data_IF_481105582143
#
_entry.id   IF_481105582143
#
_cell.length_a   1.000
_cell.length_b   1.000
_cell.length_c   1.000
_cell.angle_alpha   90.00
_cell.angle_beta   90.00
_cell.angle_gamma   90.00
#
_symmetry.space_group_name_H-M   'P 1'
#
loop_
_entity.id
_entity.type
_entity.pdbx_description
1 polymer ?
#
# COMPACT_ATOMS: atom_id res chain seq x y z
N UNK A 1 -6.27 -32.15 35.72
CA UNK A 1 -6.79 -30.65 36.29
C UNK A 1 -6.27 -29.56 34.99
N UNK A 2 -5.84 -29.48 34.06
CA UNK A 2 -5.07 -28.88 33.25
C UNK A 2 -5.47 -28.71 32.33
N UNK A 3 -6.60 -27.23 31.98
CA UNK A 3 -6.76 -26.65 30.64
C UNK A 3 -7.90 -25.46 31.02
N UNK A 4 -7.63 -24.60 30.06
CA UNK A 4 -8.06 -23.00 30.31
C UNK A 4 -7.09 -22.04 31.07
N UNK A 5 -6.11 -21.69 30.49
CA UNK A 5 -4.99 -20.31 30.52
C UNK A 5 -4.75 -20.17 29.37
N UNK A 6 -5.56 -20.12 28.10
CA UNK A 6 -5.04 -19.65 26.57
C UNK A 6 -6.24 -18.93 25.79
N UNK A 7 -6.62 -17.82 26.01
CA UNK A 7 -7.16 -17.14 25.68
C UNK A 7 -7.20 -15.60 26.15
N UNK A 8 -6.45 -15.26 26.07
CA UNK A 8 -6.34 -13.78 26.73
C UNK A 8 -5.59 -12.90 26.22
N UNK A 9 -5.12 -13.15 24.40
CA UNK A 9 -4.03 -12.35 24.12
C UNK A 9 -4.45 -11.56 22.19
N UNK A 10 -5.64 -12.11 21.92
CA UNK A 10 -6.66 -11.76 21.03
C UNK A 10 -7.19 -10.68 21.14
N UNK A 11 -7.60 -10.14 22.01
CA UNK A 11 -9.33 -9.32 22.37
C UNK A 11 -8.84 -7.39 22.09
N UNK A 12 -7.52 -7.47 22.83
CA UNK A 12 -7.12 -6.47 23.21
C UNK A 12 -6.53 -5.01 21.79
N UNK A 13 -6.80 -5.27 20.88
CA UNK A 13 -6.44 -4.53 19.52
C UNK A 13 -7.38 -4.03 19.23
N UNK A 14 -8.90 -4.12 19.21
CA UNK A 14 -10.04 -3.29 18.49
C UNK A 14 -10.65 -2.25 19.62
N UNK A 15 -10.16 -1.70 20.79
CA UNK A 15 -10.47 -0.58 21.34
C UNK A 15 -9.45 0.60 21.76
N UNK A 16 -9.22 1.67 20.79
CA UNK A 16 -8.59 2.75 21.26
C UNK A 16 -8.24 3.18 20.16
N UNK A 17 -8.74 3.68 18.97
CA UNK A 17 -8.85 4.89 18.31
C UNK A 17 -10.45 4.91 17.54
N UNK A 18 -11.27 5.96 18.53
CA UNK A 18 -12.52 6.50 18.28
C UNK A 18 -11.86 7.74 17.81
N UNK A 19 -11.06 7.84 17.42
CA UNK A 19 -11.29 9.26 16.07
C UNK A 19 -11.90 9.53 15.45
N UNK A 20 -12.61 10.67 15.93
CA UNK A 20 -14.06 11.00 15.00
C UNK A 20 -13.42 10.60 13.64
N UNK A 21 -13.93 9.76 13.14
CA UNK A 21 -14.05 8.92 12.11
C UNK A 21 -14.91 9.74 11.20
N UNK A 22 -14.82 10.95 10.42
CA UNK A 22 -15.59 11.97 9.67
C UNK A 22 -15.96 11.24 8.35
N UNK A 23 -17.12 10.38 8.29
CA UNK A 23 -17.79 9.79 6.92
C UNK A 23 -18.71 9.67 6.93
N UNK A 24 -19.29 9.41 5.74
CA UNK A 24 -20.55 9.23 5.08
C UNK A 24 -20.51 7.83 5.58
N UNK A 25 -21.66 7.58 6.36
CA UNK A 25 -22.37 5.85 6.41
C UNK A 25 -23.68 5.87 5.43
N UNK A 26 -23.14 5.01 4.71
CA UNK A 26 -24.55 4.57 3.34
C UNK A 26 -24.80 3.18 3.79
N UNK A 27 -26.48 3.15 4.16
CA UNK A 27 -26.92 1.86 4.18
C UNK A 27 -27.35 1.60 2.81
N UNK A 28 -27.00 0.58 3.13
CA UNK A 28 -27.14 -0.89 1.46
C UNK A 28 -28.59 -1.37 1.86
N UNK A 29 -29.43 -1.13 0.87
CA UNK A 29 -30.61 -1.82 1.46
C UNK A 29 -30.57 -3.33 0.49
N UNK A 30 -31.31 -3.88 0.66
CA UNK A 30 -31.36 -5.87 0.76
C UNK A 30 -31.72 -5.14 -0.61
N UNK A 31 -30.55 -6.69 -1.34
CA UNK A 31 -30.89 -6.63 -2.95
C UNK A 31 -30.38 -5.30 -3.09
N UNK A 32 -29.44 -4.36 -2.89
CA UNK A 32 -28.47 -3.53 -3.76
C UNK A 32 -27.64 -3.81 -4.70
N UNK A 33 -27.53 -3.01 -5.41
CA UNK A 33 -26.93 -3.81 -6.79
C UNK A 33 -26.24 -2.80 -7.64
N UNK A 34 -24.88 -2.39 -7.87
CA UNK A 34 -24.72 -1.37 -8.97
C UNK A 34 -23.79 -2.18 -9.86
N UNK A 35 -24.47 -1.40 -10.99
CA UNK A 35 -23.86 -2.36 -12.54
C UNK A 35 -23.10 -1.37 -12.84
N UNK A 36 -21.79 -1.97 -13.24
CA UNK A 36 -20.57 -1.79 -13.93
C UNK A 36 -21.06 -1.00 -15.62
N UNK A 37 -21.38 -0.14 -16.10
CA UNK A 37 -22.03 0.42 -17.23
C UNK A 37 -22.11 2.09 -17.45
N UNK A 38 -22.40 2.17 -19.06
CA UNK A 38 -22.41 3.68 -18.74
C UNK A 38 -23.80 4.41 -18.82
N UNK A 39 -24.04 4.21 -17.30
CA UNK A 39 -25.20 4.61 -16.41
C UNK A 39 -24.54 5.26 -15.29
N UNK A 40 -23.27 5.07 -15.15
CA UNK A 40 -22.50 5.48 -13.98
C UNK A 40 -21.63 6.74 -15.17
N UNK A 41 -21.74 7.80 -13.82
CA UNK A 41 -20.61 8.97 -13.90
C UNK A 41 -19.18 8.73 -14.31
N UNK A 42 -18.64 8.65 -15.55
CA UNK A 42 -17.03 8.31 -16.07
C UNK A 42 -16.56 9.55 -16.14
N UNK A 43 -15.23 9.80 -15.35
CA UNK A 43 -14.02 10.36 -15.24
C UNK A 43 -12.54 10.34 -16.12
N UNK A 44 -11.98 10.85 -16.23
CA UNK A 44 -10.56 10.51 -16.77
C UNK A 44 -9.75 10.96 -15.05
N UNK A 45 -9.12 9.55 -15.22
CA UNK A 45 -7.87 9.98 -14.10
C UNK A 45 -6.73 10.65 -14.63
N UNK A 46 -6.16 10.80 -13.40
CA UNK A 46 -4.58 11.82 -13.85
C UNK A 46 -3.42 10.52 -13.98
N UNK A 47 -4.08 9.37 -13.85
CA UNK A 47 -3.02 8.24 -13.74
C UNK A 47 -3.09 7.39 -14.76
N UNK A 48 -2.21 7.58 -15.99
CA UNK A 48 -1.69 6.41 -17.02
C UNK A 48 -3.07 6.32 -17.88
N UNK A 49 -3.57 7.41 -18.17
CA UNK A 49 -4.49 7.40 -19.79
C UNK A 49 -5.80 6.35 -18.94
N UNK A 50 -6.45 6.56 -17.36
CA UNK A 50 -7.05 5.90 -17.29
C UNK A 50 -8.54 6.97 -16.76
N UNK A 51 -9.56 6.07 -16.72
CA UNK A 51 -10.70 6.84 -16.15
C UNK A 51 -11.40 5.71 -15.23
N UNK A 52 -12.29 6.03 -14.66
CA UNK A 52 -13.11 5.63 -13.64
C UNK A 52 -14.78 6.37 -13.37
N UNK A 53 -15.28 5.54 -13.20
CA UNK A 53 -16.95 5.30 -12.79
C UNK A 53 -17.27 5.36 -11.31
N UNK A 54 -17.74 6.61 -10.70
CA UNK A 54 -18.20 6.86 -9.58
C UNK A 54 -19.51 6.02 -9.35
N UNK A 55 -19.51 5.23 -8.41
CA UNK A 55 -20.60 4.35 -7.93
C UNK A 55 -21.51 5.49 -6.62
N UNK A 56 -22.60 4.76 -7.23
CA UNK A 56 -23.99 5.52 -6.35
C UNK A 56 -24.99 4.29 -6.11
N UNK A 57 -25.14 4.90 -4.70
CA UNK A 57 -26.67 4.54 -4.00
C UNK A 57 -27.20 4.84 -4.13
N UNK A 58 -28.37 4.64 -5.05
CA UNK A 58 -29.75 5.01 -5.60
C UNK A 58 -28.72 6.59 -6.32
N UNK A 59 -29.37 7.80 -5.58
CA UNK A 59 -28.94 9.21 -6.18
C UNK A 59 -27.67 9.31 -5.71
N UNK A 60 -27.29 8.65 -4.35
CA UNK A 60 -26.09 9.36 -3.49
C UNK A 60 -24.61 8.52 -3.89
N UNK A 61 -23.75 9.48 -4.32
CA UNK A 61 -22.39 9.26 -4.76
C UNK A 61 -21.58 8.49 -3.23
N UNK A 62 -20.97 7.27 -3.31
CA UNK A 62 -20.24 6.71 -2.60
C UNK A 62 -18.82 7.22 -2.19
N UNK A 63 -19.04 8.34 -1.12
CA UNK A 63 -17.74 9.08 -1.47
C UNK A 63 -17.41 9.58 0.17
N UNK A 64 -16.12 10.24 0.75
CA UNK A 64 -16.09 10.47 1.67
C UNK A 64 -16.62 11.82 2.11
N UNK A 65 -16.89 12.34 2.99
CA UNK A 65 -17.66 13.23 3.44
C UNK A 65 -16.87 14.78 3.20
N UNK A 66 -15.48 14.79 3.25
CA UNK A 66 -14.37 15.90 2.38
C UNK A 66 -14.51 15.27 0.48
N UNK A 67 -15.26 14.82 0.16
CA UNK A 67 -15.44 14.41 -1.02
C UNK A 67 -13.94 14.07 -1.97
N UNK A 68 -12.69 13.96 -1.11
CA UNK A 68 -11.44 13.59 -1.43
C UNK A 68 -11.18 12.06 -2.11
N UNK A 69 -11.93 10.98 -1.61
CA UNK A 69 -11.69 10.08 -1.97
C UNK A 69 -13.48 9.30 -2.46
N UNK A 70 -13.32 8.14 -3.09
CA UNK A 70 -14.45 8.13 -3.93
C UNK A 70 -14.59 6.41 -4.73
N UNK A 71 -15.52 5.46 -4.01
CA UNK A 71 -15.59 4.34 -4.70
C UNK A 71 -15.95 4.39 -6.46
N UNK A 72 -15.06 3.58 -6.76
CA UNK A 72 -15.46 3.43 -8.47
C UNK A 72 -15.52 2.49 -9.07
N UNK A 73 -15.93 1.97 -10.38
CA UNK A 73 -14.91 0.72 -11.66
C UNK A 73 -13.64 1.50 -11.86
N UNK A 74 -12.42 1.29 -11.41
CA UNK A 74 -11.29 2.24 -12.58
C UNK A 74 -11.21 0.59 -13.39
N UNK A 75 -10.40 1.94 -14.97
CA UNK A 75 -9.94 1.13 -16.11
C UNK A 75 -8.75 1.93 -16.37
N UNK A 76 -7.53 1.40 -16.93
CA UNK A 76 -6.37 1.72 -17.75
C UNK A 76 -6.93 1.71 -19.79
N UNK A 77 -6.56 2.65 -20.29
CA UNK A 77 -6.32 2.63 -21.82
C UNK A 77 -7.62 2.05 -22.69
N UNK A 78 -8.77 2.25 -22.12
CA UNK A 78 -10.20 1.89 -22.71
C UNK A 78 -9.94 -0.22 -22.70
N UNK A 79 -9.30 -0.22 -22.09
CA UNK A 79 -9.14 -1.71 -21.57
C UNK A 79 -10.61 -2.70 -21.35
N UNK A 80 -10.92 -3.44 -21.45
CA UNK A 80 -12.14 -4.28 -21.05
C UNK A 80 -11.85 -4.58 -19.65
N UNK A 81 -10.95 -4.60 -19.00
CA UNK A 81 -10.65 -4.67 -17.79
C UNK A 81 -10.67 -3.74 -16.46
N UNK A 82 -11.84 -3.46 -15.42
CA UNK A 82 -11.65 -3.04 -14.80
C UNK A 82 -11.60 -3.27 -13.36
N UNK A 83 -11.35 -2.77 -12.12
CA UNK A 83 -10.86 -3.07 -11.13
C UNK A 83 -12.45 -2.01 -9.96
N UNK A 84 -12.90 -2.72 -9.23
CA UNK A 84 -13.52 -2.19 -8.41
C UNK A 84 -12.33 -1.33 -7.03
N UNK A 85 -12.43 -0.37 -6.56
CA UNK A 85 -11.56 0.72 -6.30
C UNK A 85 -11.77 1.73 -5.85
N UNK A 86 -10.92 2.04 -4.53
CA UNK A 86 -10.91 3.28 -4.06
C UNK A 86 -9.89 4.69 -5.07
N UNK A 87 -10.46 5.92 -5.31
CA UNK A 87 -10.37 6.92 -6.18
C UNK A 87 -9.71 7.81 -5.06
N UNK A 88 -8.43 8.41 -5.02
CA UNK A 88 -7.97 9.89 -4.37
C UNK A 88 -7.86 11.14 -5.42
N UNK A 89 -8.33 11.78 -4.34
CA UNK A 89 -8.11 13.41 -5.57
C UNK A 89 -9.17 13.53 -6.57
N UNK A 90 -10.17 13.07 -6.00
CA UNK A 90 -11.23 13.38 -6.44
C UNK A 90 -12.38 14.55 -6.79
N UNK A 91 -11.43 15.44 -5.90
CA UNK A 91 -12.22 16.71 -5.43
C UNK A 91 -12.37 17.59 -6.38
N UNK A 92 -13.90 17.58 -6.52
CA UNK A 92 -14.87 18.38 -7.08
C UNK A 92 -15.72 17.76 -8.40
N UNK A 93 -16.10 16.57 -8.55
CA UNK A 93 -16.71 16.03 -9.27
C UNK A 93 -17.71 16.69 -10.52
N UNK A 94 -17.50 18.17 -10.52
CA UNK A 94 -17.97 19.08 -11.05
C UNK A 94 -16.86 19.63 -12.73
N UNK A 95 -15.92 19.39 -12.24
CA UNK A 95 -15.08 19.41 -13.38
C UNK A 95 -14.50 18.62 -14.06
N UNK A 96 -14.22 18.51 -15.22
CA UNK A 96 -13.76 17.81 -16.01
C UNK A 96 -12.31 17.18 -15.69
N UNK A 97 -11.52 17.58 -15.08
CA UNK A 97 -10.19 18.15 -14.45
C UNK A 97 -9.84 16.38 -14.08
N UNK A 98 -8.57 16.15 -14.50
CA UNK A 98 -7.81 14.86 -14.37
C UNK A 98 -7.37 14.23 -12.97
N UNK A 99 -7.84 14.54 -11.83
CA UNK A 99 -7.15 14.57 -11.09
C UNK A 99 -6.74 13.19 -9.78
N UNK A 100 -7.97 12.04 -10.36
CA UNK A 100 -8.19 10.74 -9.51
C UNK A 100 -6.98 10.12 -9.73
N UNK A 101 -6.61 9.59 -8.89
CA UNK A 101 -5.70 8.19 -8.77
C UNK A 101 -6.21 7.12 -7.76
N UNK A 102 -6.37 5.81 -8.60
CA UNK A 102 -6.69 4.71 -7.77
C UNK A 102 -5.44 4.37 -6.64
N UNK A 103 -5.97 4.50 -5.16
CA UNK A 103 -5.11 4.06 -4.18
C UNK A 103 -5.39 2.88 -3.60
N UNK A 104 -6.27 2.33 -3.79
CA UNK A 104 -6.63 0.64 -3.55
C UNK A 104 -7.43 -0.32 -4.54
N UNK A 105 -7.64 -1.14 -4.20
CA UNK A 105 -8.11 -2.21 -5.31
C UNK A 105 -8.63 -3.15 -4.96
N UNK A 106 -9.90 -4.04 -4.36
CA UNK A 106 -10.39 -5.31 -4.29
C UNK A 106 -9.80 -6.79 -4.60
N UNK A 107 -10.11 -6.08 -6.19
CA UNK A 107 -9.89 -7.22 -7.53
C UNK A 107 -8.57 -6.64 -7.98
N UNK A 108 -8.08 -6.30 -7.51
CA UNK A 108 -6.69 -5.87 -8.40
C UNK A 108 -5.87 -7.12 -9.08
N UNK A 109 -6.18 -8.29 -8.71
CA UNK A 109 -5.43 -10.03 -9.51
C UNK A 109 -6.66 -10.38 -10.37
N UNK A 110 -7.85 -10.21 -10.24
CA UNK A 110 -9.06 -10.35 -10.97
C UNK A 110 -10.32 -9.34 -11.66
N UNK A 111 -9.69 -8.53 -12.22
CA UNK A 111 -10.08 -7.97 -12.80
C UNK A 111 -11.86 -8.20 -13.39
N UNK A 112 -12.82 -7.80 -13.66
CA UNK A 112 -13.77 -7.89 -14.25
C UNK A 112 -14.29 -7.01 -15.31
N UNK A 113 -15.34 -7.38 -16.45
CA UNK A 113 -15.59 -6.47 -17.20
C UNK A 113 -16.82 -5.52 -17.28
N UNK A 114 -16.87 -5.09 -18.58
CA UNK A 114 -17.86 -4.18 -18.63
C UNK A 114 -19.32 -5.41 -18.00
N UNK A 115 -20.84 -3.99 -17.87
CA UNK A 115 -21.70 -5.00 -16.67
C UNK A 115 -21.50 -5.78 -15.69
N UNK A 116 -19.81 -5.84 -15.39
CA UNK A 116 -19.74 -6.29 -13.97
C UNK A 116 -20.48 -5.75 -12.40
N UNK A 117 -20.81 -6.06 -11.51
CA UNK A 117 -21.49 -5.71 -10.30
C UNK A 117 -21.10 -6.00 -9.11
N UNK A 118 -21.48 -4.70 -8.54
CA UNK A 118 -21.28 -4.54 -7.11
C UNK A 118 -22.37 -4.79 -6.20
N UNK A 119 -22.67 -6.07 -5.44
CA UNK A 119 -24.22 -6.00 -5.48
C UNK A 119 -24.04 -6.57 -3.45
N UNK A 120 -25.25 -6.15 -2.87
CA UNK A 120 -25.09 -6.66 -1.31
C UNK A 120 -26.29 -7.76 -1.54
N UNK A 121 -25.85 -9.31 -1.24
CA UNK A 121 -26.82 -10.05 -1.53
C UNK A 121 -27.56 -10.47 0.26
N UNK A 122 -28.18 -11.28 0.08
CA UNK A 122 -29.57 -11.53 1.37
C UNK A 122 -28.55 -12.20 2.61
N UNK A 123 -27.51 -12.30 2.27
CA UNK A 123 -26.93 -13.46 3.57
C UNK A 123 -26.17 -12.25 4.47
N UNK A 124 -26.04 -11.03 3.17
CA UNK A 124 -25.54 -9.27 3.91
C UNK A 124 -24.11 -9.67 3.28
N UNK A 125 -23.80 -10.15 2.36
CA UNK A 125 -22.03 -10.18 1.55
C UNK A 125 -21.95 -9.45 0.57
N UNK A 126 -21.01 -8.50 0.72
CA UNK A 126 -20.48 -7.73 -0.25
C UNK A 126 -19.78 -8.33 -1.25
N UNK A 127 -20.08 -8.17 -2.55
CA UNK A 127 -19.63 -8.96 -3.58
C UNK A 127 -19.08 -7.99 -5.33
N UNK A 128 -18.50 -8.44 -5.57
CA UNK A 128 -17.66 -7.90 -6.85
C UNK A 128 -18.06 -9.17 -7.88
N UNK A 129 -18.97 -9.18 -8.96
CA UNK A 129 -18.90 -10.26 -9.86
C UNK A 129 -18.98 -9.53 -10.96
N UNK A 130 -18.14 -10.46 -11.90
CA UNK A 130 -18.66 -10.32 -13.26
C UNK A 130 -19.63 -10.79 -13.96
N UNK A 131 -19.67 -9.91 -15.42
CA UNK A 131 -20.93 -10.06 -16.44
C UNK A 131 -20.88 -11.67 -16.28
N UNK A 132 -20.56 -12.64 -16.46
CA UNK A 132 -20.84 -13.88 -16.29
C UNK A 132 -21.13 -14.87 -15.36
N UNK A 133 -21.28 -13.75 -14.40
CA UNK A 133 -21.65 -14.34 -12.84
C UNK A 133 -20.66 -14.83 -11.96
N UNK A 134 -19.41 -14.99 -12.23
CA UNK A 134 -18.26 -15.22 -11.75
C UNK A 134 -17.78 -13.80 -10.52
N UNK A 135 -17.64 -14.56 -8.90
CA UNK A 135 -17.71 -13.43 -7.78
C UNK A 135 -15.97 -13.74 -8.02
N UNK A 136 -15.39 -12.38 -7.83
CA UNK A 136 -13.89 -11.95 -7.77
C UNK A 136 -13.26 -11.49 -6.62
N UNK A 137 -14.13 -10.88 -5.59
CA UNK A 137 -14.19 -10.81 -4.16
C UNK A 137 -15.72 -10.17 -3.62
N UNK A 138 -14.97 -10.83 -2.41
CA UNK A 138 -16.36 -10.74 -1.42
C UNK A 138 -15.84 -10.29 0.00
N UNK A 139 -16.91 -9.45 0.68
CA UNK A 139 -16.43 -9.13 1.96
C UNK A 139 -17.18 -10.64 3.22
N UNK A 140 -16.38 -10.30 4.40
CA UNK A 140 -17.23 -11.35 5.46
C UNK A 140 -18.91 -10.89 5.50
N UNK A 141 -19.75 -11.95 6.11
CA UNK A 141 -21.29 -11.69 5.84
C UNK A 141 -21.67 -10.79 7.15
N UNK A 142 -22.84 -10.83 6.73
CA UNK A 142 -23.66 -9.76 7.57
C UNK A 142 -23.25 -7.78 7.38
N UNK A 143 -22.86 -7.88 6.30
CA UNK A 143 -23.19 -6.44 5.60
C UNK A 143 -24.23 -5.79 5.88
N UNK A 144 -24.36 -4.68 6.09
CA UNK A 144 -25.41 -3.84 5.92
C UNK A 144 -25.42 -2.43 5.66
N UNK A 145 -24.18 -1.92 5.54
CA UNK A 145 -23.47 -0.38 5.33
C UNK A 145 -22.32 -0.28 4.64
N UNK A 146 -21.78 0.59 4.38
CA UNK A 146 -20.34 0.64 3.49
C UNK A 146 -20.34 2.99 4.07
N UNK A 147 -19.26 2.74 4.62
CA UNK A 147 -18.47 4.28 4.55
C UNK A 147 -17.32 4.24 3.98
N UNK A 148 -17.29 5.69 3.24
CA UNK A 148 -15.71 5.62 2.80
C UNK A 148 -15.26 7.17 3.84
N UNK A 149 -14.25 7.06 4.92
CA UNK A 149 -13.88 7.93 5.67
C UNK A 149 -12.95 8.72 4.98
N UNK A 150 -13.29 9.88 5.83
CA UNK A 150 -11.62 10.96 5.28
C UNK A 150 -10.20 10.69 5.28
N UNK A 151 -10.11 9.57 5.75
CA UNK A 151 -8.70 8.75 6.08
C UNK A 151 -8.43 8.27 4.59
N UNK A 152 -9.61 7.90 4.13
CA UNK A 152 -9.78 6.63 2.85
C UNK A 152 -9.76 5.65 2.94
N UNK A 153 -9.85 5.37 4.45
CA UNK A 153 -10.47 3.73 4.61
C UNK A 153 -12.49 3.45 4.46
N UNK A 154 -12.14 2.41 3.67
CA UNK A 154 -12.95 2.16 3.36
C UNK A 154 -13.76 0.69 4.16
N UNK A 155 -14.96 0.97 5.12
CA UNK A 155 -15.29 0.43 6.32
C UNK A 155 -16.38 -0.05 5.92
N UNK A 156 -16.85 -1.52 6.35
CA UNK A 156 -18.17 -2.02 5.83
C UNK A 156 -18.66 -2.20 7.35
N UNK A 157 -19.72 -2.29 7.67
CA UNK A 157 -20.77 -2.45 9.05
C UNK A 157 -21.79 -3.25 8.86
N UNK A 158 -21.57 -3.98 9.85
CA UNK A 158 -22.62 -4.77 10.76
C UNK A 158 -24.08 -4.09 10.79
N UNK A 159 -25.02 -4.95 11.08
CA UNK A 159 -26.83 -4.25 11.46
C UNK A 159 -26.42 -3.48 13.06
N UNK A 160 -25.68 -3.85 13.69
CA UNK A 160 -24.93 -3.41 15.13
C UNK A 160 -24.35 -2.40 15.15
N UNK A 161 -23.63 -1.95 14.15
CA UNK A 161 -23.01 -0.58 13.73
C UNK A 161 -20.90 -1.07 13.71
N UNK A 162 -20.99 -2.08 14.08
CA UNK A 162 -19.70 -2.81 14.66
C UNK A 162 -19.12 -3.38 12.94
N UNK A 163 -17.57 -2.63 13.57
CA UNK A 163 -17.08 -2.57 11.83
C UNK A 163 -16.59 -4.45 11.59
N UNK A 164 -17.20 -4.69 10.91
CA UNK A 164 -16.98 -6.20 10.05
C UNK A 164 -15.78 -6.87 9.19
N UNK A 165 -15.23 -5.32 8.52
CA UNK A 165 -14.11 -5.43 7.36
C UNK A 165 -14.02 -4.17 7.05
N UNK A 166 -12.53 -3.60 6.71
CA UNK A 166 -12.41 -2.77 6.40
C UNK A 166 -10.57 -2.75 5.74
N UNK A 167 -10.46 -1.74 4.55
CA UNK A 167 -9.56 -1.25 3.56
C UNK A 167 -8.45 -1.59 4.03
N UNK A 168 -8.05 -1.07 5.03
CA UNK A 168 -6.58 -0.49 5.66
C UNK A 168 -6.11 -1.74 6.08
N UNK A 169 -6.80 -2.94 6.29
CA UNK A 169 -5.91 -3.98 7.05
C UNK A 169 -5.82 -5.25 5.53
N UNK A 170 -6.48 -4.37 4.19
CA UNK A 170 -5.90 -5.57 2.71
C UNK A 170 -4.75 -4.13 2.06
N UNK A 171 -3.47 -3.35 2.54
CA UNK A 171 -3.17 -2.74 1.69
C UNK A 171 -2.95 -3.48 0.04
N UNK A 172 -2.34 -2.41 -0.83
CA UNK A 172 -2.12 -2.87 -2.01
C UNK A 172 -1.22 -2.13 -2.45
N UNK A 173 -0.59 -1.19 -3.20
CA UNK A 173 0.51 -1.14 -3.62
C UNK A 173 1.01 0.54 -2.75
N UNK A 174 -0.29 0.62 -2.18
CA UNK A 174 -0.21 2.63 -1.74
C UNK A 174 -0.13 2.39 -0.21
N UNK A 175 0.29 3.40 0.78
CA UNK A 175 0.07 3.22 2.14
C UNK A 175 -0.48 4.79 1.94
N UNK A 176 -2.15 5.10 2.77
CA UNK A 176 -1.96 6.38 2.75
C UNK A 176 -2.04 7.06 4.37
N UNK A 177 -2.03 8.42 4.73
CA UNK A 177 -1.95 9.21 5.83
C UNK A 177 -2.86 8.23 6.76
N UNK A 178 -1.55 7.89 7.90
CA UNK A 178 -2.47 7.42 8.83
C UNK A 178 -2.78 6.01 9.16
N UNK A 179 -2.85 5.12 7.91
CA UNK A 179 -2.93 3.74 7.61
C UNK A 179 -1.53 3.26 8.23
N UNK A 180 -1.86 1.98 8.87
CA UNK A 180 -0.65 0.95 9.66
C UNK A 180 -0.52 -0.26 8.75
N UNK A 181 0.35 -0.73 8.57
CA UNK A 181 1.15 -2.01 8.48
C UNK A 181 1.44 -2.47 9.11
N UNK A 182 1.15 -3.43 9.95
CA UNK A 182 1.59 -4.35 10.90
C UNK A 182 2.79 -5.36 10.38
N UNK A 183 3.39 -5.87 11.50
CA UNK A 183 4.61 -7.19 10.82
C UNK A 183 3.79 -7.95 10.23
N UNK A 184 4.29 -8.46 9.24
CA UNK A 184 3.98 -9.72 8.41
C UNK A 184 3.03 -9.26 6.75
N UNK A 185 2.38 -7.74 6.82
CA UNK A 185 1.28 -7.06 6.05
C UNK A 185 2.85 -6.39 5.25
N UNK A 186 2.37 -6.45 3.82
CA UNK A 186 3.10 -5.50 2.62
C UNK A 186 2.70 -5.11 1.55
N UNK A 187 3.09 -4.46 1.19
CA UNK A 187 2.79 -3.68 -0.15
C UNK A 187 3.33 -4.07 -1.73
N UNK A 188 2.32 -4.59 -2.48
CA UNK A 188 2.65 -5.33 -3.54
C UNK A 188 2.76 -4.29 -4.35
N UNK A 189 3.39 -3.94 -5.34
CA UNK A 189 3.36 -3.15 -6.66
C UNK A 189 2.74 -3.44 -7.60
N UNK A 190 2.59 -2.39 -8.56
CA UNK A 190 1.70 -2.82 -9.68
C UNK A 190 2.31 -3.65 -10.56
N UNK A 191 2.11 -4.69 -11.97
CA UNK A 191 2.15 -5.06 -12.41
C UNK A 191 3.00 -4.60 -13.73
N UNK A 192 2.07 -3.56 -14.10
CA UNK A 192 2.61 -2.22 -14.79
C UNK A 192 2.00 -1.30 -14.79
N UNK A 193 2.58 0.33 -15.83
CA UNK A 193 1.36 1.23 -15.21
C UNK A 193 0.28 1.60 -16.02
N UNK A 194 -0.22 0.51 -16.34
CA UNK A 194 -1.47 -0.03 -17.19
C UNK A 194 -2.33 -0.80 -16.33
N UNK A 195 -1.76 -1.71 -15.27
CA UNK A 195 -2.52 -3.12 -14.87
C UNK A 195 -2.34 -2.88 -12.85
N UNK A 196 -3.46 -3.00 -12.48
CA UNK A 196 -3.25 -3.35 -11.23
C UNK A 196 -2.50 -4.24 -10.58
N UNK A 197 -3.03 -5.53 -11.21
CA UNK A 197 -2.29 -6.71 -10.84
C UNK A 197 -0.66 -6.85 -9.87
N UNK A 198 -0.79 -8.02 -8.91
CA UNK A 198 0.04 -7.79 -8.22
C UNK A 198 1.82 -8.24 -9.31
N UNK A 199 2.63 -7.10 -8.94
CA UNK A 199 3.90 -6.98 -9.87
C UNK A 199 5.00 -8.12 -9.00
N UNK A 200 6.07 -7.73 -9.12
CA UNK A 200 7.47 -8.25 -8.32
C UNK A 200 7.92 -7.63 -7.21
N UNK A 201 7.52 -6.46 -7.09
CA UNK A 201 8.17 -5.54 -6.32
C UNK A 201 7.52 -5.60 -4.89
N UNK A 202 7.75 -5.78 -3.82
CA UNK A 202 6.98 -5.83 -2.18
C UNK A 202 7.91 -5.40 -1.46
N UNK A 203 7.74 -4.49 -0.38
CA UNK A 203 7.76 -4.18 0.84
C UNK A 203 7.12 -4.70 2.12
N UNK A 204 7.98 -5.48 3.09
CA UNK A 204 7.11 -5.90 3.94
C UNK A 204 7.75 -5.44 5.42
N UNK A 205 6.72 -5.21 5.89
CA UNK A 205 6.96 -4.67 7.67
C UNK A 205 7.24 -5.95 8.21
N UNK A 206 8.97 -5.97 9.12
CA UNK A 206 9.38 -7.08 9.47
C UNK A 206 9.74 -6.54 10.92
N UNK A 207 10.32 -7.39 11.59
CA UNK A 207 10.45 -7.19 13.66
C UNK A 207 11.69 -6.83 13.31
N UNK A 208 12.89 -6.33 12.24
CA UNK A 208 13.94 -5.80 12.16
C UNK A 208 13.74 -4.15 11.82
N UNK A 209 12.90 -4.32 10.95
CA UNK A 209 12.32 -3.20 9.67
C UNK A 209 11.55 -2.90 9.13
N UNK A 210 11.88 -2.50 7.82
CA UNK A 210 11.75 -2.77 6.43
C UNK A 210 12.36 -3.70 5.63
N UNK A 211 11.96 -5.04 4.58
CA UNK A 211 12.49 -5.32 4.14
C UNK A 211 11.55 -5.29 2.28
N UNK A 212 12.21 -4.90 1.50
CA UNK A 212 12.06 -4.92 0.44
C UNK A 212 12.69 -6.16 -1.08
N UNK A 213 11.60 -6.57 -1.44
CA UNK A 213 12.36 -7.65 -2.18
C UNK A 213 11.59 -7.71 -3.62
N UNK A 214 12.39 -8.38 -4.40
CA UNK A 214 12.08 -9.08 -5.57
C UNK A 214 11.11 -10.33 -5.61
N UNK A 215 10.05 -10.53 -6.02
CA UNK A 215 9.89 -11.92 -5.88
C UNK A 215 9.44 -12.30 -7.84
N UNK A 216 10.58 -13.01 -8.03
CA UNK A 216 10.52 -13.87 -9.42
C UNK A 216 10.46 -15.43 -8.88
N UNK A 217 10.88 -16.08 -9.85
CA UNK A 217 11.29 -17.40 -8.82
C UNK A 217 11.67 -17.69 -8.40
N UNK A 218 12.82 -16.97 -7.77
CA UNK A 218 13.59 -16.75 -5.97
C UNK A 218 12.64 -15.49 -5.55
N UNK A 219 13.23 -15.45 -3.84
CA UNK A 219 12.50 -14.06 -3.17
C UNK A 219 14.02 -13.46 -3.40
N UNK A 220 14.43 -12.40 -3.58
CA UNK A 220 15.14 -11.86 -3.27
C UNK A 220 15.25 -10.56 -2.92
N UNK A 221 16.19 -10.21 -1.15
CA UNK A 221 15.96 -8.79 -1.01
C UNK A 221 16.46 -8.18 -1.73
N UNK A 222 16.48 -6.55 -2.12
CA UNK A 222 17.05 -5.94 -2.40
C UNK A 222 17.04 -4.48 -1.60
N UNK A 223 16.76 -4.36 -0.34
CA UNK A 223 17.18 -3.27 0.25
C UNK A 223 16.64 -3.96 1.48
N UNK A 224 17.16 -3.79 2.61
CA UNK A 224 16.67 -4.18 4.42
C UNK A 224 16.92 -2.77 4.85
N UNK A 225 15.85 -1.67 5.07
CA UNK A 225 16.06 -0.72 6.27
C UNK A 225 15.59 -0.82 7.70
N UNK A 226 16.95 -0.91 8.42
CA UNK A 226 16.88 -0.58 9.70
C UNK A 226 17.62 0.59 10.45
N UNK A 227 17.28 1.27 11.33
CA UNK A 227 18.17 2.54 12.19
C UNK A 227 18.14 1.71 12.99
N UNK A 228 19.97 1.57 13.85
CA UNK A 228 20.24 1.87 14.37
C UNK A 228 22.13 1.94 14.07
N UNK A 229 22.77 3.11 14.82
CA UNK A 229 24.18 2.77 14.93
C UNK A 229 24.73 1.46 15.08
N UNK A 230 24.85 0.43 14.29
CA UNK A 230 26.16 -0.40 14.89
C UNK A 230 25.12 -1.64 15.83
N UNK A 231 24.08 -1.41 16.74
CA UNK A 231 23.46 -2.33 17.67
C UNK A 231 21.77 -2.43 17.10
N UNK A 232 21.79 -3.43 16.92
CA UNK A 232 20.54 -4.05 17.45
C UNK A 232 20.11 -4.49 18.65
N UNK A 233 19.05 -4.15 19.54
CA UNK A 233 19.36 -4.52 21.19
C UNK A 233 20.22 -6.27 20.95
N UNK A 234 21.18 -6.18 21.39
CA UNK A 234 21.66 -7.92 21.47
C UNK A 234 21.29 -8.67 22.50
N UNK A 235 20.69 -8.07 23.35
CA UNK A 235 19.65 -8.64 24.36
C UNK A 235 18.13 -8.22 24.09
N UNK A 236 17.35 -8.54 23.54
CA UNK A 236 16.02 -8.81 23.51
C UNK A 236 15.96 -10.23 24.87
N UNK A 237 16.79 -9.98 25.87
CA UNK A 237 16.95 -11.18 26.93
C UNK A 237 15.87 -11.11 28.14
N UNK A 238 15.35 -9.36 28.11
CA UNK A 238 14.21 -9.53 29.18
C UNK A 238 13.00 -9.11 28.39
N UNK A 239 12.02 -9.50 28.52
CA UNK A 239 10.98 -9.20 28.43
C UNK A 239 10.63 -8.11 29.46
N UNK A 240 10.92 -6.82 29.07
CA UNK A 240 10.60 -5.80 29.79
C UNK A 240 9.22 -5.45 29.59
N UNK A 241 8.45 -5.78 30.48
CA UNK A 241 6.86 -4.88 30.33
C UNK A 241 6.87 -3.72 30.32
N UNK A 242 7.78 -2.63 30.74
CA UNK A 242 7.84 -1.65 30.75
C UNK A 242 8.05 -1.00 29.35
N UNK A 243 8.73 -2.00 28.28
CA UNK A 243 8.91 -1.61 27.19
C UNK A 243 7.78 -0.40 26.03
N UNK A 244 7.96 0.58 25.77
CA UNK A 244 7.12 1.13 24.96
C UNK A 244 7.54 0.15 23.42
N UNK A 245 5.90 -0.27 23.08
CA UNK A 245 6.10 -0.83 21.62
C UNK A 245 6.43 0.54 20.71
N UNK A 246 7.06 0.25 19.56
CA UNK A 246 7.66 1.27 18.35
C UNK A 246 6.97 0.66 17.31
N UNK A 247 6.62 1.39 16.47
CA UNK A 247 6.18 1.40 15.03
C UNK A 247 7.68 2.38 14.01
N UNK A 248 7.35 2.00 12.86
CA UNK A 248 8.02 3.11 12.02
C UNK A 248 7.41 4.21 11.10
N UNK A 249 7.63 5.30 11.85
CA UNK A 249 6.94 6.30 11.41
C UNK A 249 7.58 6.63 9.91
N UNK A 250 6.90 6.72 8.74
CA UNK A 250 7.52 6.88 7.41
C UNK A 250 7.27 8.60 7.52
N UNK A 251 8.24 9.46 7.28
CA UNK A 251 7.62 10.59 6.86
C UNK A 251 8.28 11.43 6.09
N UNK A 252 7.65 12.57 5.02
CA UNK A 252 7.82 13.16 4.47
C UNK A 252 8.88 14.26 4.77
N UNK A 253 10.04 14.36 4.11
CA UNK A 253 11.02 15.33 4.83
C UNK A 253 11.95 16.01 3.73
N UNK A 254 11.73 16.84 3.37
CA UNK A 254 12.92 18.11 2.48
C UNK A 254 13.16 17.43 0.76
N UNK A 255 11.79 17.31 0.27
CA UNK A 255 11.76 16.31 -0.60
C UNK A 255 11.88 14.66 -1.08
N UNK A 256 12.03 14.26 0.20
CA UNK A 256 11.81 12.59 0.42
C UNK A 256 10.91 12.04 1.63
N UNK A 257 11.52 10.52 1.45
CA UNK A 257 10.65 10.10 2.65
C UNK A 257 11.61 9.05 3.84
N UNK A 258 11.72 9.34 5.03
CA UNK A 258 12.15 8.97 5.67
C UNK A 258 11.76 8.44 6.40
N UNK A 259 11.75 6.95 6.89
CA UNK A 259 11.96 6.20 8.06
C UNK A 259 12.67 6.72 9.59
N UNK A 260 11.82 6.66 10.41
CA UNK A 260 12.51 6.90 11.99
C UNK A 260 11.73 6.02 12.84
N UNK A 261 11.85 5.88 13.84
CA UNK A 261 11.49 4.95 14.83
C UNK A 261 10.78 5.74 15.91
N UNK A 262 9.17 5.11 16.19
CA UNK A 262 9.15 6.32 17.27
C UNK A 262 8.33 5.14 18.18
N UNK A 263 8.50 5.90 19.33
CA UNK A 263 7.41 5.29 20.23
C UNK A 263 6.21 5.35 20.21
N UNK A 264 5.38 4.42 20.29
CA UNK A 264 3.61 4.30 20.39
C UNK A 264 3.11 4.57 21.76
N UNK A 265 3.80 5.10 22.64
CA UNK A 265 3.61 5.86 24.02
C UNK A 265 3.88 7.16 23.70
N UNK A 266 2.95 8.40 23.62
CA UNK A 266 3.77 9.67 24.01
C UNK A 266 4.32 9.40 25.32
N UNK A 267 5.68 10.55 24.97
CA UNK A 267 6.19 10.87 26.39
C UNK A 267 7.56 9.81 26.63
N UNK A 268 8.26 9.12 25.92
CA UNK A 268 8.96 8.29 26.39
C UNK A 268 10.24 8.86 25.72
N UNK A 269 11.49 9.70 25.93
CA UNK A 269 12.60 9.96 25.61
C UNK A 269 13.69 8.22 25.42
N UNK A 270 13.00 7.24 25.51
CA UNK A 270 13.24 6.12 26.22
C UNK A 270 14.04 5.10 24.78
N UNK A 271 15.32 4.90 24.48
CA UNK A 271 15.68 3.92 23.48
C UNK A 271 14.95 2.85 23.03
N UNK A 272 14.50 2.45 21.59
CA UNK A 272 14.02 1.14 21.18
C UNK A 272 14.68 -0.19 22.36
N UNK A 273 13.65 -0.83 22.54
CA UNK A 273 13.93 -2.35 23.38
C UNK A 273 13.39 -3.61 22.88
N UNK A 274 12.50 -3.37 21.63
CA UNK A 274 12.34 -4.06 20.84
C UNK A 274 11.66 -3.90 19.53
N UNK A 275 11.63 -5.12 18.49
CA UNK A 275 11.46 -4.67 17.45
C UNK A 275 10.41 -3.84 16.90
N UNK A 276 10.41 -3.21 15.87
CA UNK A 276 9.06 -2.53 15.58
C UNK A 276 7.83 -3.51 15.28
N UNK A 277 6.46 -3.09 15.33
CA UNK A 277 5.21 -3.98 15.13
C UNK A 277 4.65 -3.40 14.26
N UNK A 278 4.86 -2.47 13.54
CA UNK A 278 4.31 -1.86 12.28
C UNK A 278 5.23 -0.42 11.91
N UNK A 279 4.69 -0.52 10.49
CA UNK A 279 4.51 1.27 9.97
C UNK A 279 3.72 1.70 9.35
N UNK A 280 3.95 3.25 9.80
CA UNK A 280 2.58 3.89 9.17
C UNK A 280 3.38 5.55 8.59
N UNK A 281 2.54 6.13 7.51
CA UNK A 281 2.37 7.33 7.49
C UNK A 281 2.39 8.37 7.84
N UNK A 282 2.97 9.40 8.39
CA UNK A 282 2.93 10.18 9.47
C UNK A 282 2.46 11.23 9.19
N UNK A 283 1.50 12.03 9.77
CA UNK A 283 0.78 13.23 9.49
C UNK A 283 1.77 14.36 9.60
N UNK A 284 1.68 15.23 7.58
CA UNK A 284 2.87 15.90 7.18
C UNK A 284 2.13 17.51 7.80
N UNK A 285 0.95 17.76 7.39
CA UNK A 285 0.77 18.87 7.75
C UNK A 285 -1.01 18.56 7.33
N UNK A 286 -2.24 19.01 8.06
CA UNK A 286 -3.69 18.88 7.59
C UNK A 286 -4.05 19.31 6.13
N UNK A 287 -2.58 20.21 5.63
CA UNK A 287 -3.64 20.94 4.38
C UNK A 287 -2.69 19.98 3.01
N UNK A 288 -2.12 19.09 3.03
CA UNK A 288 -1.31 18.42 2.03
C UNK A 288 -1.91 17.10 1.70
N UNK A 289 -2.14 17.17 0.37
CA UNK A 289 -2.78 16.00 -0.10
C UNK A 289 -1.79 15.09 -0.82
N UNK A 290 -1.63 13.74 -0.05
CA UNK A 290 -0.23 12.69 -0.35
C UNK A 290 -0.54 11.40 0.17
N UNK A 291 0.22 10.49 -0.76
CA UNK A 291 0.13 9.25 -0.42
C UNK A 291 1.95 8.88 -0.83
N UNK A 292 2.01 7.33 -0.04
CA UNK A 292 3.10 6.32 -0.63
C UNK A 292 2.87 5.78 -1.45
N UNK A 293 3.38 5.41 -2.54
CA UNK A 293 3.66 4.31 -3.50
C UNK A 293 4.40 3.66 -3.69
N UNK A 294 4.64 2.19 -3.56
CA UNK A 294 5.45 1.12 -4.08
C UNK A 294 5.21 1.22 -5.47
N UNK A 295 5.92 1.64 -6.45
CA UNK A 295 6.36 1.71 -7.58
C UNK A 295 6.83 0.49 -8.66
N UNK A 296 6.09 0.64 -9.59
CA UNK A 296 6.49 -1.15 -10.62
C UNK A 296 7.92 -1.16 -10.81
N UNK A 297 8.92 -0.42 -10.53
CA UNK A 297 10.79 -0.10 -10.10
C UNK A 297 11.09 -0.93 -8.71
N UNK A 298 9.65 -0.98 -7.66
CA UNK A 298 10.53 -1.17 -6.61
C UNK A 298 10.71 0.48 -5.53
N UNK A 299 10.89 1.43 -5.76
CA UNK A 299 10.76 2.23 -5.35
C UNK A 299 9.62 2.93 -4.66
N UNK A 300 10.19 3.01 -2.91
CA UNK A 300 8.63 3.22 -2.11
C UNK A 300 8.40 5.30 -2.71
N UNK A 301 8.01 5.40 -3.40
CA UNK A 301 7.51 6.74 -3.78
C UNK A 301 6.45 7.90 -3.06
N UNK A 302 6.91 9.10 -2.52
CA UNK A 302 5.90 9.68 -2.19
C UNK A 302 5.24 10.35 -3.16
N UNK A 303 3.95 10.59 -3.34
CA UNK A 303 3.02 11.72 -4.20
C UNK A 303 2.30 12.43 -3.79
N UNK A 304 2.61 14.24 -4.22
CA UNK A 304 1.89 15.02 -3.09
C UNK A 304 0.97 15.99 -4.34
N UNK A 305 -0.14 16.18 -3.96
CA UNK A 305 -0.72 17.38 -4.60
C UNK A 305 -0.31 18.52 -5.22
N UNK A 306 -0.47 18.86 -6.15
CA UNK A 306 0.44 20.51 -6.24
C UNK A 306 -1.24 21.35 -6.33
N UNK A 307 -1.62 21.81 -5.60
CA UNK A 307 -3.00 22.42 -5.46
C UNK A 307 -2.80 23.78 -7.11
N UNK A 308 -1.87 24.18 -7.45
CA UNK A 308 -1.51 25.36 -8.00
C UNK A 308 -1.22 24.91 -9.62
N UNK A 309 -1.20 23.45 -9.95
CA UNK A 309 -0.92 22.84 -11.58
C UNK A 309 -2.01 21.58 -11.22
N UNK A 310 -3.15 21.70 -9.90
CA UNK A 310 -3.81 20.72 -10.19
C UNK A 310 -3.22 19.15 -10.65
N UNK A 311 -2.38 18.86 -9.74
CA UNK A 311 -1.74 17.32 -10.46
C UNK A 311 -0.84 16.89 -9.49
N UNK A 312 -0.73 15.02 -9.44
CA UNK A 312 0.12 14.88 -8.60
C UNK A 312 1.59 15.04 -8.84
N UNK A 313 2.57 15.24 -8.19
CA UNK A 313 3.80 15.14 -8.52
C UNK A 313 4.67 14.11 -7.52
N UNK A 314 5.43 13.07 -8.09
CA UNK A 314 6.62 12.49 -7.62
C UNK A 314 7.68 13.27 -6.71
N UNK A 315 7.63 13.00 -5.17
CA UNK A 315 8.90 13.49 -4.23
C UNK A 315 10.12 12.55 -4.79
N UNK A 316 11.06 12.67 -4.31
CA UNK A 316 11.97 11.53 -4.43
C UNK A 316 11.78 10.35 -3.55
N UNK A 317 12.44 9.21 -3.72
CA UNK A 317 12.32 8.15 -3.72
C UNK A 317 12.99 7.54 -2.15
N UNK A 318 12.20 6.92 -0.87
CA UNK A 318 12.28 6.72 -0.02
C UNK A 318 13.95 6.18 0.45
N UNK A 319 14.63 7.07 1.47
CA UNK A 319 16.14 7.49 1.61
C UNK A 319 16.89 7.40 0.43
N UNK A 320 16.41 8.37 -0.45
CA UNK A 320 16.89 8.60 -2.03
C UNK A 320 18.75 9.30 -1.55
N UNK A 321 18.44 10.40 -0.01
CA UNK A 321 19.78 11.05 0.25
C UNK A 321 20.64 10.12 0.56
N UNK A 322 20.05 8.73 0.89
CA UNK A 322 21.13 7.77 1.33
C UNK A 322 21.60 6.47 0.22
N UNK A 323 20.66 6.29 -0.44
CA UNK A 323 20.43 5.28 -2.13
C UNK A 323 20.72 6.53 -3.14
N UNK A 324 20.88 7.38 -3.52
CA UNK A 324 20.55 7.98 -4.52
C UNK A 324 19.46 7.32 -5.66
N UNK A 325 20.13 7.16 -6.79
CA UNK A 325 19.32 6.34 -7.65
C UNK A 325 19.81 4.36 -7.88
N UNK A 326 19.62 4.12 -6.81
CA UNK A 326 20.94 2.93 -7.37
C UNK A 326 19.57 1.74 -6.50
N UNK A 327 18.18 1.94 -6.23
CA UNK A 327 17.69 1.08 -5.91
C UNK A 327 16.40 0.56 -6.96
N UNK A 328 16.18 -0.02 -7.19
CA UNK A 328 16.74 -1.91 -7.14
C UNK A 328 17.06 -2.30 -8.45
N UNK A 329 17.31 -1.18 -9.77
CA UNK A 329 17.17 -1.76 -11.17
C UNK A 329 18.29 -1.24 -11.60
N UNK A 330 19.42 -0.15 -11.12
CA UNK A 330 19.90 0.87 -11.84
C UNK A 330 21.30 0.08 -12.43
N UNK A 331 21.69 -1.22 -12.23
CA UNK A 331 22.40 -2.27 -12.56
C UNK A 331 22.27 -3.07 -12.67
N UNK A 332 22.75 -3.96 -13.86
CA UNK A 332 22.62 -5.27 -14.38
C UNK A 332 23.25 -6.66 -12.93
N UNK A 333 23.11 -7.72 -13.08
CA UNK A 333 23.50 -8.81 -12.39
C UNK A 333 24.95 -8.87 -12.37
N UNK A 334 25.55 -8.89 -11.35
CA UNK A 334 27.01 -8.73 -10.67
C UNK A 334 27.45 -7.80 -10.44
N UNK A 335 26.90 -6.34 -10.64
CA UNK A 335 27.39 -4.87 -10.79
C UNK A 335 26.51 -4.32 -9.20
N UNK A 336 27.53 -3.76 -8.86
CA UNK A 336 26.77 -2.54 -7.50
C UNK A 336 26.59 -1.06 -8.08
N UNK A 337 25.98 -0.28 -7.79
CA UNK A 337 25.44 0.95 -7.86
C UNK A 337 26.38 1.78 -6.45
N UNK A 338 27.92 2.44 -7.20
CA UNK A 338 28.51 3.21 -6.71
C UNK A 338 27.93 4.62 -7.23
N UNK A 339 27.37 5.50 -5.40
CA UNK A 339 26.78 7.05 -5.84
C UNK A 339 26.59 7.23 -6.91
N UNK A 340 26.18 8.27 -7.56
CA UNK A 340 25.56 8.62 -8.75
C UNK A 340 25.08 7.80 -10.06
N UNK A 341 24.43 6.48 -10.01
CA UNK A 341 24.30 5.93 -11.20
C UNK A 341 25.20 5.14 -11.50
N UNK A 342 26.52 5.02 -11.24
CA UNK A 342 27.75 4.41 -11.70
C UNK A 342 27.62 2.80 -11.12
N UNK A 343 27.10 1.63 -12.30
CA UNK A 343 27.47 0.62 -11.86
C UNK A 343 29.01 -0.30 -12.29
N UNK A 344 29.40 -0.40 -10.89
CA UNK A 344 30.75 -1.25 -10.87
C UNK A 344 30.49 -2.66 -10.71
N UNK A 345 30.95 -3.72 -11.74
CA UNK A 345 31.44 -5.22 -10.94
C UNK A 345 32.13 -5.44 -9.91
N UNK A 346 31.07 -6.58 -9.03
CA UNK A 346 31.67 -6.73 -7.62
C UNK A 346 33.31 -7.38 -8.08
N UNK A 347 33.54 -7.63 -9.14
CA UNK A 347 34.35 -8.55 -9.54
C UNK A 347 35.59 -7.98 -10.57
N UNK A 348 36.39 -6.93 -11.02
CA UNK A 348 36.90 -6.61 -11.84
C UNK A 348 37.75 -7.41 -12.44
N UNK A 349 37.23 -7.60 -13.92
CA UNK A 349 37.84 -9.16 -14.95
C UNK A 349 39.51 -7.90 -15.17
N UNK A 350 40.42 -8.96 -15.21
CA UNK A 350 41.52 -8.44 -15.77
C UNK A 350 41.66 -8.34 -16.90
N UNK A 351 40.64 -8.05 -17.94
CA UNK A 351 40.45 -7.98 -19.47
C UNK A 351 39.92 -6.77 -19.89
N UNK A 352 40.73 -5.75 -20.49
CA UNK A 352 40.52 -4.26 -20.86
C UNK A 352 39.49 -4.36 -22.19
N UNK A 353 37.81 -4.99 -22.28
CA UNK A 353 37.21 -4.74 -23.36
C UNK A 353 36.44 -3.93 -23.05
N UNK A 354 35.88 -3.14 -23.97
CA UNK A 354 34.44 -2.27 -23.46
C UNK A 354 33.01 -2.60 -24.07
N UNK A 355 32.35 -3.65 -23.51
CA UNK A 355 31.05 -3.93 -22.79
C UNK A 355 30.69 -4.22 -21.81
N UNK A 356 29.80 -3.39 -20.98
CA UNK A 356 29.33 -3.68 -19.56
C UNK A 356 28.74 -4.68 -19.21
N UNK A 357 29.11 -5.75 -19.53
CA UNK A 357 28.32 -7.05 -18.66
C UNK A 357 29.68 -7.41 -17.68
N UNK A 358 28.97 -7.55 -15.96
CA UNK A 358 30.29 -8.36 -15.21
C UNK A 358 30.18 -9.16 -15.52
N UNK A 359 30.91 -10.11 -15.59
CA UNK A 359 31.65 -11.54 -15.55
C UNK A 359 30.85 -12.13 -14.82
N UNK A 360 29.93 -13.90 -15.24
CA UNK A 360 29.55 -14.16 -14.29
C UNK A 360 30.37 -15.12 -13.46
N UNK A 361 29.78 -15.46 -12.49
CA UNK A 361 30.44 -16.89 -11.52
C UNK A 361 31.63 -18.07 -12.21
N UNK A 362 30.48 -18.58 -13.38
CA UNK A 362 31.22 -19.16 -14.05
C UNK A 362 31.93 -19.03 -14.68
N UNK A 363 32.75 -18.23 -14.35
CA UNK A 363 34.22 -17.71 -15.60
C UNK A 363 35.27 -17.39 -14.54
N UNK A 364 34.74 -17.87 -13.55
CA UNK A 364 36.00 -18.15 -12.04
C UNK A 364 35.79 -19.29 -11.43
N UNK A 365 37.12 -20.27 -11.71
CA UNK A 365 37.01 -21.36 -10.79
C UNK A 365 36.68 -21.21 -9.06
N UNK A 366 35.54 -21.37 -8.66
CA UNK A 366 35.30 -21.44 -7.16
C UNK A 366 35.92 -22.80 -6.98
N UNK A 367 37.33 -22.87 -6.34
CA UNK A 367 37.98 -23.66 -5.46
C UNK A 367 37.45 -23.51 -3.77
N UNK A 368 36.15 -24.63 -3.66
CA UNK A 368 36.12 -24.90 -2.54
C UNK A 368 36.74 -25.61 -1.82
N UNK A 369 37.83 -24.97 -0.83
CA UNK A 369 38.82 -26.07 -0.16
C UNK A 369 38.25 -26.68 1.20
N UNK A 370 37.73 -27.69 0.73
CA UNK A 370 37.46 -28.45 2.32
C UNK A 370 38.69 -28.71 2.83
N UNK A 371 38.79 -28.06 3.84
CA UNK A 371 39.49 -28.75 5.07
C UNK A 371 38.36 -29.35 6.39
#
# INVERSE_FOLDING_TARGET
MYAMKLLIVSVFLVWMISILAHGTKYHLPQGWEVVNNNRLPEFTASQGNASYRLLQAGNTSLVSQDGRFALSFFRFNDSPRYYFALVFGASNYTSSSASGVCVWSANRDNPVTENATLQLSDQGLLQVMDSDGRVVWNSPRGVSGIEVQDSGNVVLYDSTGGVSWQSFDHPTDVLLEGQVIVTGQSLVSSSSSSSLSSGSMKMEVVASGLIFLLELDTVQPYLVWNMWNGNLPSDVTSINTSCPSYRIALHYSAGSVEGRYQATRNNTSDQPCGPPTAAVLGNYSSTDLHYLKLDIDGKLIPYIYNFGRASWESGQPFMSNIFGSCLPMTCESHSVCAGSSQCSCIVQGQDGDQEQTCPSPSDIPLVCNHE
#
